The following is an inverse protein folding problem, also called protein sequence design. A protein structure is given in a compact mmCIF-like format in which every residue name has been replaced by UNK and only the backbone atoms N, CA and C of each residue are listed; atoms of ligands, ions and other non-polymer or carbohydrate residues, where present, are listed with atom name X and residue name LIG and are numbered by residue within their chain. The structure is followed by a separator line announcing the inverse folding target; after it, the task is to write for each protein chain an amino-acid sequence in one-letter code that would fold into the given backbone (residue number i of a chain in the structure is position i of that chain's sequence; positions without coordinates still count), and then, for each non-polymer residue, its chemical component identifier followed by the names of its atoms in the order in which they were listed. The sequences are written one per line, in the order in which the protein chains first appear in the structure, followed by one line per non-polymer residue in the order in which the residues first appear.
data_IF_679049549432
#
_entry.id   IF_679049549432
#
_cell.length_a   1.000
_cell.length_b   1.000
_cell.length_c   1.000
_cell.angle_alpha   90.00
_cell.angle_beta   90.00
_cell.angle_gamma   90.00
#
_symmetry.space_group_name_H-M   'P 1'
#
loop_
_entity.id
_entity.type
_entity.pdbx_description
1 polymer ?
#
# COMPACT_ATOMS: atom_id res chain seq x y z
N UNK A 1 -5.47 32.49 14.88
CA UNK A 1 -6.02 30.67 14.79
C UNK A 1 -4.52 30.58 14.60
N UNK A 2 -3.76 30.60 15.47
CA UNK A 2 -2.49 29.36 15.41
C UNK A 2 -2.36 28.33 14.11
N UNK A 3 -1.83 28.23 13.18
CA UNK A 3 -2.24 27.33 12.47
C UNK A 3 -1.12 26.15 12.89
N UNK A 4 -1.94 24.60 13.19
CA UNK A 4 -1.12 23.82 13.68
C UNK A 4 -0.33 23.20 13.02
N UNK A 5 0.81 23.36 12.51
CA UNK A 5 1.41 22.00 11.42
C UNK A 5 1.38 20.62 11.83
N UNK A 6 0.75 19.78 10.29
CA UNK A 6 0.53 18.68 10.09
C UNK A 6 1.18 17.72 10.71
N UNK A 7 0.66 16.69 11.11
CA UNK A 7 1.27 15.89 11.59
C UNK A 7 1.23 13.98 10.74
N UNK A 8 0.09 14.11 9.92
CA UNK A 8 -0.30 13.03 8.98
C UNK A 8 0.21 13.51 7.68
N UNK A 9 0.50 12.77 6.82
CA UNK A 9 0.88 12.83 5.36
C UNK A 9 0.19 11.66 4.81
N UNK A 10 -1.09 11.84 3.82
CA UNK A 10 -1.11 10.88 2.79
C UNK A 10 -0.60 10.87 1.59
N UNK A 11 0.26 10.21 1.08
CA UNK A 11 1.26 10.31 -0.21
C UNK A 11 0.84 9.31 -1.43
N UNK A 12 0.35 10.13 -2.38
CA UNK A 12 0.04 9.55 -3.29
C UNK A 12 1.28 9.65 -4.58
N UNK A 13 1.99 8.00 -4.89
CA UNK A 13 3.02 8.24 -5.23
C UNK A 13 3.21 7.79 -6.36
N UNK A 14 1.57 7.21 -7.00
CA UNK A 14 2.12 7.00 -8.54
C UNK A 14 0.57 6.96 -8.65
N UNK A 15 0.13 6.82 -10.16
CA UNK A 15 -1.19 6.16 -10.98
C UNK A 15 -0.98 4.84 -11.52
N UNK A 16 0.58 4.66 -11.75
CA UNK A 16 0.83 3.33 -12.67
C UNK A 16 0.51 2.03 -11.54
N UNK A 17 -0.76 1.30 -12.39
CA UNK A 17 -1.00 -0.37 -11.58
C UNK A 17 -0.89 -1.28 -12.63
N UNK A 18 -0.66 -2.43 -12.25
CA UNK A 18 -0.42 -3.28 -12.55
C UNK A 18 -2.08 -4.37 -12.65
N UNK A 19 -2.58 -3.36 -12.21
CA UNK A 19 -4.59 -4.53 -11.80
C UNK A 19 -5.18 -2.99 -12.63
N UNK A 20 -6.82 -3.87 -12.87
CA UNK A 20 -8.01 -2.81 -13.44
C UNK A 20 -8.98 -3.21 -12.56
N UNK A 21 -8.83 -3.08 -11.03
CA UNK A 21 -9.61 -3.29 -10.21
C UNK A 21 -11.32 -2.71 -10.69
N UNK A 22 -12.44 -3.63 -10.51
CA UNK A 22 -13.79 -3.10 -10.35
C UNK A 22 -14.28 -1.58 -9.91
N UNK A 23 -13.43 -1.53 -8.54
CA UNK A 23 -14.30 0.13 -7.94
C UNK A 23 -12.63 0.79 -8.03
N UNK A 24 -11.94 0.47 -8.81
CA UNK A 24 -10.54 1.78 -8.93
C UNK A 24 -10.77 2.40 -10.35
N UNK A 25 -10.54 3.34 -10.38
CA UNK A 25 -10.44 4.07 -11.81
C UNK A 25 -8.81 4.62 -12.23
N UNK A 26 -7.94 4.45 -11.19
CA UNK A 26 -6.61 4.65 -10.97
C UNK A 26 -5.37 4.40 -12.05
N UNK A 27 -6.15 2.82 -12.57
CA UNK A 27 -5.44 2.34 -14.00
C UNK A 27 -5.89 3.01 -15.53
N UNK A 28 -7.44 3.75 -15.43
CA UNK A 28 -7.61 4.71 -16.38
C UNK A 28 -6.72 6.02 -16.62
N UNK A 29 -6.24 6.57 -15.40
CA UNK A 29 -5.78 7.89 -16.01
C UNK A 29 -4.66 7.86 -16.75
N UNK A 30 -4.05 9.31 -17.36
CA UNK A 30 -2.86 8.71 -17.95
C UNK A 30 -2.11 9.33 -16.98
N UNK A 31 -0.73 8.23 -17.59
CA UNK A 31 0.23 7.99 -16.47
C UNK A 31 0.88 9.55 -17.10
N UNK A 32 1.63 9.82 -16.29
CA UNK A 32 2.46 11.08 -16.39
C UNK A 32 3.88 10.84 -15.24
N UNK A 33 4.68 10.95 -15.73
CA UNK A 33 6.52 11.23 -14.60
C UNK A 33 5.84 12.21 -13.63
N UNK A 34 5.78 11.40 -12.12
CA UNK A 34 5.81 12.07 -11.05
C UNK A 34 6.89 13.27 -11.00
N UNK A 35 7.02 13.84 -9.97
CA UNK A 35 8.09 14.80 -9.37
C UNK A 35 9.53 14.02 -9.44
N UNK A 36 10.51 14.15 -9.64
CA UNK A 36 12.07 13.47 -9.36
C UNK A 36 12.52 13.61 -7.98
N UNK A 37 12.89 12.95 -7.74
CA UNK A 37 13.56 12.59 -6.13
C UNK A 37 14.48 13.73 -5.91
N UNK A 38 15.08 14.63 -6.29
CA UNK A 38 15.40 15.93 -5.73
C UNK A 38 14.32 16.73 -6.00
N UNK A 39 12.66 16.69 -6.26
CA UNK A 39 11.76 17.89 -6.13
C UNK A 39 11.24 17.71 -4.76
N UNK A 40 11.19 16.05 -5.18
CA UNK A 40 10.42 15.67 -3.72
C UNK A 40 11.19 16.02 -2.03
N UNK A 41 13.31 15.70 -2.24
CA UNK A 41 13.62 16.41 -1.25
C UNK A 41 13.31 18.23 -1.06
N UNK A 42 13.38 18.64 -2.40
CA UNK A 42 12.85 19.83 -2.06
C UNK A 42 11.53 20.16 -1.07
N UNK A 43 10.91 20.25 -1.76
CA UNK A 43 9.59 19.59 -1.29
C UNK A 43 9.33 19.27 0.37
N UNK A 44 10.06 17.90 0.56
CA UNK A 44 9.68 17.49 2.08
C UNK A 44 10.75 18.21 2.87
N UNK A 45 11.70 19.19 2.06
CA UNK A 45 12.92 20.48 2.83
C UNK A 45 12.04 20.94 3.80
N UNK A 46 10.96 21.34 3.20
CA UNK A 46 9.88 22.45 3.93
C UNK A 46 9.42 22.10 5.98
N UNK A 47 9.26 23.36 6.68
CA UNK A 47 9.03 23.14 7.66
C UNK A 47 7.40 22.20 8.07
N UNK A 48 6.82 22.52 7.08
CA UNK A 48 5.50 21.94 7.13
C UNK A 48 5.88 20.69 7.11
N UNK A 49 6.62 19.54 6.71
CA UNK A 49 6.96 18.28 7.32
C UNK A 49 7.76 17.84 8.43
N UNK A 50 8.33 18.78 9.13
CA UNK A 50 9.33 18.14 9.92
C UNK A 50 8.36 17.70 10.88
N UNK A 51 7.13 17.75 11.61
CA UNK A 51 5.80 17.16 12.70
C UNK A 51 5.45 15.97 11.98
N UNK A 52 5.64 15.56 10.59
CA UNK A 52 4.97 14.28 10.36
C UNK A 52 5.24 13.53 11.09
N UNK A 53 4.39 12.75 12.02
CA UNK A 53 4.46 11.45 12.80
C UNK A 53 3.63 10.65 12.34
N UNK A 54 3.19 10.55 10.98
CA UNK A 54 2.33 9.35 10.41
C UNK A 54 2.31 9.70 9.08
N UNK A 55 3.11 8.70 7.85
CA UNK A 55 2.82 8.55 6.83
C UNK A 55 2.42 7.54 5.96
N UNK A 56 1.22 7.65 5.00
CA UNK A 56 0.41 6.92 4.61
C UNK A 56 0.80 6.50 2.97
N UNK A 57 1.59 5.96 2.50
CA UNK A 57 1.76 5.65 1.33
C UNK A 57 0.95 5.16 0.21
N UNK A 58 0.28 5.48 -0.81
CA UNK A 58 -0.64 5.14 -1.57
C UNK A 58 -0.25 5.31 -3.07
N UNK A 59 -1.65 5.11 -3.73
CA UNK A 59 -1.64 5.50 -4.69
C UNK A 59 -1.24 3.72 -5.87
N UNK A 60 -2.33 3.96 -6.65
CA UNK A 60 -2.15 2.51 -7.74
C UNK A 60 -1.64 1.56 -7.09
N UNK A 61 -0.20 1.27 -7.67
CA UNK A 61 0.92 0.22 -7.56
C UNK A 61 1.81 0.48 -6.85
N UNK A 62 2.17 1.01 -5.71
CA UNK A 62 3.56 1.61 -5.13
C UNK A 62 4.81 1.21 -5.34
N UNK A 63 4.66 -0.08 -5.34
CA UNK A 63 6.04 -0.73 -5.91
C UNK A 63 6.76 -0.97 -7.20
N UNK A 64 5.63 0.02 -7.77
CA UNK A 64 6.10 -0.09 -9.27
C UNK A 64 6.98 1.52 -9.49
N UNK A 65 6.85 2.21 -8.53
CA UNK A 65 7.70 3.07 -8.55
C UNK A 65 9.52 2.60 -7.85
N UNK A 66 10.20 3.25 -8.73
CA UNK A 66 11.28 2.76 -9.43
C UNK A 66 12.50 3.32 -7.90
N UNK A 67 11.97 4.50 -7.33
CA UNK A 67 12.85 5.29 -6.45
C UNK A 67 12.14 4.93 -5.08
N UNK A 68 10.48 4.21 -4.93
CA UNK A 68 10.08 4.25 -3.44
C UNK A 68 11.47 3.74 -2.42
N UNK A 69 12.47 3.55 -2.37
CA UNK A 69 12.85 2.99 -1.34
C UNK A 69 13.84 4.12 -1.18
N UNK A 70 14.34 5.16 -2.17
CA UNK A 70 14.56 6.72 -2.20
C UNK A 70 13.55 7.77 -1.72
N UNK A 71 12.38 7.27 -1.66
CA UNK A 71 11.53 8.23 -1.50
C UNK A 71 11.58 8.40 -0.17
N UNK A 72 11.40 6.74 0.53
CA UNK A 72 11.62 6.95 1.83
C UNK A 72 12.59 6.72 3.02
N UNK A 73 13.94 7.06 2.58
CA UNK A 73 14.74 7.83 3.08
C UNK A 73 14.92 9.20 2.96
N UNK A 74 14.50 9.56 2.33
CA UNK A 74 13.93 11.16 2.21
C UNK A 74 13.00 11.68 2.92
N UNK A 75 11.94 10.77 2.94
CA UNK A 75 11.12 11.10 3.85
C UNK A 75 11.61 11.06 5.37
N UNK A 76 11.98 9.76 5.58
CA UNK A 76 13.16 9.59 6.88
C UNK A 76 14.22 10.68 7.42
N UNK A 77 14.37 10.95 5.93
CA UNK A 77 15.72 12.51 6.46
C UNK A 77 14.82 13.61 6.81
N UNK A 78 13.80 14.03 6.45
CA UNK A 78 13.03 15.52 6.34
C UNK A 78 11.62 15.29 7.62
N UNK A 79 11.42 14.51 8.15
CA UNK A 79 10.26 14.32 8.75
C UNK A 79 10.53 13.59 10.20
N UNK A 80 11.34 14.62 10.93
CA UNK A 80 12.25 14.57 12.27
C UNK A 80 11.23 13.69 13.65
N UNK A 81 9.86 14.15 13.31
CA UNK A 81 8.61 13.57 13.97
C UNK A 81 8.26 12.11 13.36
N UNK A 82 8.76 11.43 12.31
CA UNK A 82 7.64 10.59 11.87
C UNK A 82 8.32 9.21 13.04
N UNK A 83 7.24 8.74 13.27
CA UNK A 83 6.83 7.36 13.92
C UNK A 83 6.09 6.00 12.88
N UNK A 84 5.52 6.21 12.43
CA UNK A 84 4.85 5.02 11.76
C UNK A 84 4.95 5.36 10.34
N UNK A 85 5.00 4.66 9.36
CA UNK A 85 4.96 4.14 7.62
C UNK A 85 4.23 3.54 7.56
N UNK A 86 3.04 3.72 6.61
CA UNK A 86 1.92 2.63 5.94
C UNK A 86 2.12 2.41 4.43
N UNK A 87 2.20 1.54 3.61
CA UNK A 87 1.98 1.03 2.22
C UNK A 87 1.12 -0.28 1.68
N UNK A 88 0.52 0.05 1.17
CA UNK A 88 -0.42 -1.13 0.85
C UNK A 88 0.17 -1.70 -0.90
N UNK A 89 -0.44 -3.32 -1.06
CA UNK A 89 0.47 -3.72 -2.16
C UNK A 89 -0.67 -4.76 -2.90
N UNK A 90 -0.51 -5.07 -4.16
CA UNK A 90 -1.57 -5.82 -4.82
C UNK A 90 -0.83 -7.02 -4.67
N UNK A 91 0.06 -7.46 -4.27
CA UNK A 91 0.73 -8.47 -4.20
C UNK A 91 1.21 -9.31 -5.48
N UNK A 92 1.55 -8.72 -6.93
CA UNK A 92 0.78 -9.73 -7.98
C UNK A 92 2.62 -9.69 -8.98
N UNK A 93 3.18 -9.58 -8.28
CA UNK A 93 5.05 -9.74 -8.74
C UNK A 93 5.82 -9.73 -7.32
N UNK A 94 5.85 -11.42 -6.42
CA UNK A 94 6.49 -11.41 -5.35
C UNK A 94 7.71 -10.79 -5.74
N UNK A 95 8.66 -10.89 -6.18
CA UNK A 95 10.25 -10.60 -6.09
C UNK A 95 10.03 -9.29 -5.90
N UNK A 96 9.54 -8.73 -7.12
CA UNK A 96 9.51 -6.64 -7.09
C UNK A 96 8.81 -6.42 -5.26
N UNK A 97 7.79 -7.30 -4.73
CA UNK A 97 7.14 -6.47 -3.86
C UNK A 97 8.19 -6.98 -2.16
N UNK A 98 8.82 -8.21 -2.59
CA UNK A 98 9.24 -8.94 -1.17
C UNK A 98 10.42 -7.70 -1.24
N UNK A 99 11.45 -7.65 -2.78
CA UNK A 99 12.66 -6.53 -2.70
C UNK A 99 12.56 -5.54 -2.16
N UNK A 100 11.26 -4.70 -2.44
CA UNK A 100 10.98 -3.07 -2.33
C UNK A 100 10.74 -3.20 -0.93
N UNK A 101 9.35 -4.14 -0.28
CA UNK A 101 9.09 -3.82 1.07
C UNK A 101 10.19 -4.21 1.80
N UNK A 102 11.14 -5.32 1.79
CA UNK A 102 12.21 -5.90 2.73
C UNK A 102 13.39 -4.25 3.24
N UNK A 103 13.66 -3.63 1.93
CA UNK A 103 14.57 -2.77 1.83
C UNK A 103 13.77 -1.64 2.73
N UNK A 104 12.69 -1.35 2.61
CA UNK A 104 11.70 -0.34 3.62
C UNK A 104 11.85 -0.53 4.81
N UNK A 105 11.61 -1.92 4.93
CA UNK A 105 11.53 -2.59 6.77
C UNK A 105 12.89 -2.31 6.82
N UNK A 106 14.09 -2.53 6.30
CA UNK A 106 15.68 -2.12 6.85
C UNK A 106 15.69 -0.76 6.91
N UNK A 107 15.58 0.23 6.38
CA UNK A 107 14.89 2.04 6.41
C UNK A 107 14.39 1.98 8.13
N UNK A 108 13.43 1.19 7.81
CA UNK A 108 12.43 2.11 9.21
C UNK A 108 13.14 1.38 10.38
N UNK A 109 13.43 0.18 10.83
CA UNK A 109 13.84 -0.14 11.28
C UNK A 109 15.84 0.23 12.23
N UNK A 110 16.26 0.60 11.19
CA UNK A 110 17.68 1.83 11.15
C UNK A 110 16.98 2.97 11.59
N UNK A 111 16.12 3.82 10.88
CA UNK A 111 15.88 5.23 11.28
C UNK A 111 14.97 4.74 12.63
N UNK A 112 14.33 3.60 12.79
CA UNK A 112 13.88 3.87 14.18
C UNK A 112 11.76 3.44 14.42
N UNK A 113 11.40 4.20 13.01
CA UNK A 113 10.36 4.44 13.13
C UNK A 113 9.27 2.94 12.41
N UNK A 114 7.93 2.88 12.77
CA UNK A 114 7.13 1.40 12.33
C UNK A 114 6.89 1.85 10.98
N UNK A 115 7.12 0.40 9.92
CA UNK A 115 6.50 -0.03 9.26
C UNK A 115 5.70 -0.95 9.54
N UNK A 116 4.56 -0.68 8.02
CA UNK A 116 3.21 -1.23 8.00
C UNK A 116 2.85 -2.00 6.69
N UNK A 117 2.83 -2.57 6.43
CA UNK A 117 2.26 -3.18 4.81
C UNK A 117 1.02 -3.98 5.07
N UNK A 118 0.54 -4.55 3.98
CA UNK A 118 -0.57 -5.06 3.51
C UNK A 118 -0.75 -5.48 2.34
N UNK A 119 -1.27 -7.08 2.07
CA UNK A 119 -1.55 -7.54 0.60
C UNK A 119 -3.13 -6.83 0.50
N UNK A 120 -3.35 -6.58 -0.80
CA UNK A 120 -4.84 -6.42 -1.04
C UNK A 120 -5.61 -8.11 -1.22
N UNK A 121 -6.43 -8.59 -0.67
CA UNK A 121 -7.25 -9.68 -1.10
C UNK A 121 -8.50 -9.33 -0.86
N UNK A 122 -9.83 -9.20 -2.24
CA UNK A 122 -10.83 -8.98 -2.15
C UNK A 122 -11.54 -9.90 -2.82
N UNK A 123 -11.19 -11.39 -2.51
CA UNK A 123 -12.02 -12.95 -2.47
C UNK A 123 -10.81 -13.53 -2.36
N UNK A 124 -11.77 -14.95 -2.47
CA UNK A 124 -10.84 -16.45 -2.45
C UNK A 124 -10.92 -17.13 -3.79
N UNK A 125 -9.68 -17.36 -4.00
CA UNK A 125 -9.93 -17.77 -5.80
C UNK A 125 -10.29 -16.53 -7.32
N UNK A 126 -10.91 -17.30 -7.62
CA UNK A 126 -11.66 -16.81 -8.85
C UNK A 126 -12.16 -15.28 -8.30
N UNK A 127 -12.68 -15.25 -7.23
CA UNK A 127 -13.68 -13.55 -7.07
C UNK A 127 -12.72 -12.41 -6.75
N UNK A 128 -11.60 -13.09 -6.50
CA UNK A 128 -10.14 -12.36 -5.90
C UNK A 128 -9.83 -12.12 -7.53
N UNK A 129 -9.64 -12.65 -8.47
CA UNK A 129 -9.37 -12.46 -9.91
C UNK A 129 -10.79 -11.77 -10.39
N UNK A 130 -11.75 -11.38 -10.23
CA UNK A 130 -12.93 -11.02 -11.19
C UNK A 130 -12.79 -9.38 -10.38
N UNK A 131 -12.48 -9.44 -9.43
CA UNK A 131 -12.35 -7.70 -8.11
C UNK A 131 -11.18 -7.15 -9.44
N UNK A 132 -9.69 -7.98 -9.21
CA UNK A 132 -8.51 -6.96 -9.56
C UNK A 132 -8.39 -7.16 -11.37
N UNK A 133 -9.27 -7.76 -11.85
CA UNK A 133 -9.24 -8.26 -13.61
C UNK A 133 -7.79 -8.70 -13.79
N UNK A 134 -6.88 -9.46 -12.97
CA UNK A 134 -6.01 -10.21 -13.04
C UNK A 134 -5.72 -11.18 -12.98
N UNK A 135 -4.98 -12.19 -14.45
CA UNK A 135 -4.96 -13.64 -14.21
C UNK A 135 -4.14 -13.94 -13.09
N UNK A 136 -4.75 -15.52 -12.35
CA UNK A 136 -4.18 -15.85 -11.34
C UNK A 136 -3.62 -14.88 -10.06
N UNK A 137 -4.69 -13.64 -9.91
CA UNK A 137 -4.47 -12.64 -8.96
C UNK A 137 -4.37 -13.24 -7.10
N UNK A 138 -5.10 -13.74 -7.16
CA UNK A 138 -5.28 -14.58 -6.01
C UNK A 138 -3.82 -15.55 -5.44
N UNK A 139 -3.32 -16.56 -6.39
CA UNK A 139 -2.50 -16.99 -6.03
C UNK A 139 -1.31 -16.66 -6.33
N UNK A 140 -1.14 -15.20 -6.90
CA UNK A 140 0.28 -14.45 -6.58
C UNK A 140 0.20 -14.03 -5.79
N UNK A 141 -0.94 -13.54 -5.40
CA UNK A 141 -1.05 -12.64 -4.04
C UNK A 141 -0.48 -13.22 -2.73
N UNK A 142 -1.24 -14.46 -2.82
CA UNK A 142 -0.80 -15.47 -1.48
C UNK A 142 0.80 -15.83 -1.50
N UNK A 143 1.37 -16.09 -3.07
CA UNK A 143 3.01 -16.41 -2.61
C UNK A 143 3.37 -15.04 -2.29
N UNK A 144 3.13 -14.04 -2.61
CA UNK A 144 3.27 -13.34 -1.62
C UNK A 144 3.43 -12.48 -0.11
N UNK A 145 2.07 -13.07 -0.34
CA UNK A 145 1.48 -12.91 1.43
C UNK A 145 2.56 -14.17 2.28
N UNK A 146 2.98 -15.47 1.83
CA UNK A 146 3.67 -16.42 1.97
C UNK A 146 5.27 -15.50 2.77
N UNK A 147 5.44 -15.17 1.31
CA UNK A 147 7.55 -14.73 1.31
C UNK A 147 6.98 -13.22 2.47
N UNK A 148 6.19 -12.56 2.41
CA UNK A 148 5.90 -11.32 3.55
C UNK A 148 5.86 -11.99 4.84
N UNK A 149 4.87 -12.90 5.27
CA UNK A 149 5.45 -13.70 6.69
C UNK A 149 6.62 -14.89 7.23
N UNK A 150 7.49 -15.22 5.92
CA UNK A 150 8.83 -15.70 6.13
C UNK A 150 9.79 -14.74 6.66
N UNK A 151 9.91 -13.10 5.63
CA UNK A 151 10.40 -11.85 6.05
C UNK A 151 10.07 -11.53 7.80
N UNK A 152 8.56 -11.65 7.82
CA UNK A 152 8.17 -11.13 9.11
C UNK A 152 8.93 -12.31 10.58
N UNK A 153 9.25 -13.32 10.15
CA UNK A 153 9.85 -14.10 11.09
C UNK A 153 11.83 -13.20 11.34
N UNK A 154 12.12 -12.73 10.47
CA UNK A 154 13.18 -12.41 10.39
C UNK A 154 13.57 -10.49 10.60
N UNK A 155 12.50 -10.33 10.66
CA UNK A 155 12.72 -9.00 10.00
C UNK A 155 11.59 -7.88 11.27
N UNK A 156 11.18 -7.16 11.64
CA UNK A 156 10.21 -6.11 12.55
C UNK A 156 9.87 -5.78 11.64
N UNK A 157 8.28 -5.90 11.70
CA UNK A 157 7.17 -4.91 11.05
C UNK A 157 5.81 -5.90 11.09
N UNK A 158 4.79 -4.68 10.79
CA UNK A 158 3.58 -4.92 10.81
C UNK A 158 3.38 -5.60 9.69
N UNK A 159 2.23 -6.46 9.50
CA UNK A 159 2.14 -6.88 7.96
C UNK A 159 0.42 -7.71 8.48
N UNK A 160 -0.04 -7.85 7.16
CA UNK A 160 -1.55 -8.46 7.37
C UNK A 160 -2.23 -8.61 5.82
N UNK A 161 -3.64 -8.19 5.59
CA UNK A 161 -4.23 -8.38 4.50
C UNK A 161 -5.00 -6.91 4.77
N UNK A 162 -5.42 -6.60 3.70
CA UNK A 162 -6.66 -5.66 3.35
C UNK A 162 -7.80 -6.03 2.56
N UNK A 163 -9.14 -6.21 2.65
CA UNK A 163 -10.01 -6.07 1.80
C UNK A 163 -11.17 -5.17 1.82
N UNK A 164 -11.30 -4.94 0.56
CA UNK A 164 -12.36 -3.88 0.34
C UNK A 164 -13.64 -4.45 -0.12
N UNK A 165 -15.06 -3.98 0.56
CA UNK A 165 -16.03 -4.60 0.02
C UNK A 165 -16.79 -3.84 -1.12
N UNK A 166 -17.16 -4.22 -2.01
CA UNK A 166 -17.71 -4.29 -3.25
C UNK A 166 -19.39 -4.47 -3.33
N UNK A 167 -20.06 -4.21 -3.87
CA UNK A 167 -21.26 -4.81 -4.51
C UNK A 167 -21.23 -6.96 -5.04
N UNK A 168 -19.87 -6.38 -5.89
CA UNK A 168 -19.65 -8.12 -5.99
C UNK A 168 -18.91 -9.18 -5.47
N UNK A 169 -18.50 -8.21 -4.54
CA UNK A 169 -17.67 -9.50 -3.58
C UNK A 169 -18.39 -9.39 -1.45
N UNK A 170 -19.79 -9.26 -1.47
CA UNK A 170 -20.61 -8.66 -0.38
C UNK A 170 -20.03 -9.79 0.30
N UNK A 171 -20.83 -11.53 -0.21
CA UNK A 171 -20.34 -12.70 0.38
C UNK A 171 -18.77 -12.82 1.21
N UNK A 172 -17.66 -12.81 0.06
CA UNK A 172 -16.38 -12.78 0.30
C UNK A 172 -15.64 -12.80 1.38
N UNK A 173 -16.19 -11.90 2.42
CA UNK A 173 -16.05 -11.60 3.40
C UNK A 173 -15.71 -12.13 4.55
N UNK A 174 -16.39 -12.95 5.08
CA UNK A 174 -16.37 -13.68 5.81
C UNK A 174 -15.01 -15.34 5.38
N UNK A 175 -15.20 -15.41 3.83
CA UNK A 175 -13.89 -16.38 3.40
C UNK A 175 -12.81 -15.83 3.68
N UNK A 176 -12.57 -14.87 3.62
CA UNK A 176 -11.52 -13.59 3.69
C UNK A 176 -11.08 -13.63 5.32
N UNK A 177 -11.99 -13.20 5.69
CA UNK A 177 -11.69 -13.97 7.46
C UNK A 177 -11.08 -15.47 7.51
N UNK A 178 -12.17 -16.34 7.42
CA UNK A 178 -11.75 -17.50 7.74
C UNK A 178 -10.21 -17.76 7.29
N UNK A 179 -9.81 -17.62 5.96
CA UNK A 179 -8.39 -17.45 5.64
C UNK A 179 -7.41 -16.87 5.69
N UNK A 180 -7.90 -15.74 6.22
CA UNK A 180 -6.98 -15.11 7.57
C UNK A 180 -6.35 -15.69 9.00
N UNK A 181 -7.54 -16.05 9.78
CA UNK A 181 -7.46 -16.74 10.79
C UNK A 181 -6.86 -18.00 10.66
N UNK A 182 -6.88 -18.85 9.27
CA UNK A 182 -6.25 -20.03 8.86
C UNK A 182 -4.69 -19.71 9.17
N UNK A 183 -4.30 -18.84 8.16
CA UNK A 183 -2.55 -18.04 7.93
C UNK A 183 -2.44 -17.57 9.46
N UNK A 184 -2.97 -16.77 10.13
CA UNK A 184 -2.65 -15.91 11.42
C UNK A 184 -2.26 -14.86 11.32
N UNK A 185 -3.16 -14.06 10.42
CA UNK A 185 -3.02 -13.01 9.47
C UNK A 185 -3.91 -11.72 9.98
N UNK A 186 -3.38 -10.49 10.36
CA UNK A 186 -4.11 -9.49 10.54
C UNK A 186 -5.10 -9.53 9.21
N UNK A 187 -6.03 -8.71 9.28
CA UNK A 187 -6.85 -8.03 8.03
C UNK A 187 -7.69 -7.05 8.52
N UNK A 188 -7.65 -6.33 7.68
CA UNK A 188 -8.16 -4.58 7.27
C UNK A 188 -9.63 -5.06 6.56
N UNK A 189 -10.57 -4.67 7.50
CA UNK A 189 -11.71 -4.42 6.11
C UNK A 189 -12.29 -2.98 5.70
N UNK A 190 -12.52 -2.30 4.81
CA UNK A 190 -13.31 -1.32 3.76
C UNK A 190 -14.03 -1.46 3.28
N UNK A 191 -15.29 -0.28 3.10
CA UNK A 191 -15.77 0.04 2.52
C UNK A 191 -15.69 0.84 1.17
N UNK A 192 -15.85 0.08 -0.16
CA UNK A 192 -15.68 1.05 -1.37
C UNK A 192 -16.82 2.10 -1.54
N UNK A 193 -16.30 3.62 -1.55
CA UNK A 193 -17.12 4.62 -1.66
C UNK A 193 -17.52 5.24 -2.96
N UNK A 194 -18.08 5.16 -4.00
CA UNK A 194 -18.46 6.06 -4.99
C UNK A 194 -17.48 7.41 -4.64
N UNK A 195 -16.65 7.25 -6.04
CA UNK A 195 -16.04 8.51 -5.96
C UNK A 195 -15.53 8.34 -7.61
N UNK A 196 -15.71 9.75 -8.31
CA UNK A 196 -15.80 10.04 -9.73
C UNK A 196 -13.97 9.41 -10.43
N UNK A 197 -13.55 9.62 -9.00
CA UNK A 197 -12.35 9.81 -9.52
C UNK A 197 -11.35 8.57 -9.04
N UNK A 198 -11.90 7.44 -8.32
CA UNK A 198 -11.47 6.40 -7.68
C UNK A 198 -12.44 5.79 -7.53
N UNK A 199 -13.34 5.48 -7.40
CA UNK A 199 -14.37 4.20 -7.57
C UNK A 199 -15.93 4.28 -8.62
N UNK A 200 -15.41 4.95 -9.71
CA UNK A 200 -16.65 5.30 -10.48
C UNK A 200 -16.94 4.08 -11.67
N UNK A 201 -16.41 2.87 -10.75
CA UNK A 201 -16.74 1.60 -11.70
C UNK A 201 -17.19 0.75 -10.82
N UNK A 202 -18.72 1.18 -9.97
CA UNK A 202 -19.05 -0.10 -9.05
C UNK A 202 -20.76 0.17 -9.66
N UNK A 203 -21.00 0.32 -11.40
CA UNK A 203 -21.97 0.47 -11.89
C UNK A 203 -22.40 -1.05 -12.09
#
# INVERSE_FOLDING_TARGET
FKAIPPTVLIFNVSYKCDSKCVMCNSWKLPYHDGLTTEEYRRAFGSRLFRRIEYVGITGAEPTLQKEMVELVHIMADHMAGLRKMTLNTNGFVKERVVRTLESIVDVANERGFVFGTRVSLDGVGDAHEDIRRVWHAFERAMDTVRAMRELQKKKFFNFGVSFTFTAQNMEEGDRIYELCKKEDLNVVFSIARYSELAFGNMD
#
